data_IF_198394984255
#
_entry.id   IF_198394984255
#
_cell.length_a   1.000
_cell.length_b   1.000
_cell.length_c   1.000
_cell.angle_alpha   90.00
_cell.angle_beta   90.00
_cell.angle_gamma   90.00
#
_symmetry.space_group_name_H-M   'P 1'
#
loop_
_entity.id
_entity.type
_entity.pdbx_description
1 polymer ?
#
# COMPACT_ATOMS: atom_id res chain seq x y z
N UNK A 1 19.95 7.39 -9.28
CA UNK A 1 18.43 7.69 -9.83
C UNK A 1 17.97 7.70 -8.00
N UNK A 2 16.71 8.36 -8.17
CA UNK A 2 16.02 8.73 -7.13
C UNK A 2 15.16 7.70 -6.89
N UNK A 3 14.82 7.41 -5.22
CA UNK A 3 14.53 6.17 -5.06
C UNK A 3 13.43 6.77 -3.45
N UNK A 4 12.32 6.21 -3.36
CA UNK A 4 11.39 6.86 -1.94
C UNK A 4 10.93 5.44 -1.53
N UNK A 5 11.26 5.70 0.03
CA UNK A 5 11.16 4.61 0.82
C UNK A 5 9.45 4.86 1.61
N UNK A 6 8.63 4.01 1.03
CA UNK A 6 7.04 4.23 1.63
C UNK A 6 6.96 3.60 2.68
N UNK A 7 6.24 3.80 3.86
CA UNK A 7 6.36 3.04 5.19
C UNK A 7 4.59 2.85 5.24
N UNK A 8 4.50 1.67 5.43
CA UNK A 8 3.01 1.12 5.72
C UNK A 8 2.53 1.00 6.74
N UNK A 9 1.15 0.58 7.44
CA UNK A 9 0.85 0.60 8.37
C UNK A 9 0.88 -1.48 8.87
N UNK A 10 0.76 -1.66 9.73
CA UNK A 10 0.70 -3.28 10.78
C UNK A 10 -0.65 -2.86 11.08
N UNK A 11 -1.06 -1.92 11.62
CA UNK A 11 -2.32 -1.33 12.12
C UNK A 11 -3.52 -2.07 11.65
N UNK A 12 -4.02 -2.99 12.18
CA UNK A 12 -5.66 -3.97 11.53
C UNK A 12 -6.64 -3.21 11.81
N UNK A 13 -6.38 -2.68 13.18
CA UNK A 13 -8.15 -1.96 13.81
C UNK A 13 -8.00 -0.94 14.48
N UNK A 14 -8.68 0.23 14.51
CA UNK A 14 -8.98 1.19 15.00
C UNK A 14 -9.23 1.40 16.48
N UNK A 15 -8.10 1.88 17.44
CA UNK A 15 -7.89 1.64 18.96
C UNK A 15 -9.25 1.80 19.63
N UNK A 16 -9.80 0.86 20.44
CA UNK A 16 -10.54 1.34 21.07
C UNK A 16 -12.51 0.45 20.57
N UNK A 17 -12.11 0.45 19.44
CA UNK A 17 -13.20 0.11 18.71
C UNK A 17 -13.10 -1.93 18.12
N UNK A 18 -13.88 -1.86 17.40
CA UNK A 18 -13.99 -3.28 16.77
C UNK A 18 -14.01 -3.11 14.65
N UNK A 19 -13.97 -1.56 14.64
CA UNK A 19 -13.76 -1.42 13.30
C UNK A 19 -12.31 -1.83 12.73
N UNK A 20 -12.68 -2.66 11.66
CA UNK A 20 -11.00 -2.91 10.59
C UNK A 20 -10.77 -1.89 9.89
N UNK A 21 -9.50 -1.89 10.01
CA UNK A 21 -8.53 -0.49 9.23
C UNK A 21 -7.40 -1.08 8.76
N UNK A 22 -6.47 0.09 7.78
CA UNK A 22 -5.68 -0.81 7.43
C UNK A 22 -4.91 0.01 6.09
N UNK A 23 -3.98 -0.20 5.49
CA UNK A 23 -3.72 0.72 4.24
C UNK A 23 -4.52 0.78 3.47
N UNK A 24 -5.11 2.23 2.82
CA UNK A 24 -5.70 2.46 1.69
C UNK A 24 -4.89 2.20 0.70
N UNK A 25 -6.05 1.24 -0.04
CA UNK A 25 -5.05 0.58 -1.56
C UNK A 25 -4.59 2.08 -2.44
N UNK A 26 -5.71 2.71 -2.33
CA UNK A 26 -5.90 3.77 -3.89
C UNK A 26 -4.87 4.64 -3.14
N UNK A 27 -4.94 5.44 -2.38
CA UNK A 27 -4.11 5.97 -1.96
C UNK A 27 -2.36 5.60 -2.18
N UNK A 28 -2.16 3.94 -1.96
CA UNK A 28 -0.82 3.65 -2.22
C UNK A 28 -0.58 3.15 -3.70
N UNK A 29 -1.22 3.00 -4.39
CA UNK A 29 -1.47 2.19 -5.47
C UNK A 29 -1.44 3.66 -6.24
N UNK A 30 -1.80 4.40 -6.28
CA UNK A 30 -2.23 5.43 -7.18
C UNK A 30 -0.96 5.97 -7.16
N UNK A 31 -0.33 6.75 -6.07
CA UNK A 31 0.95 7.27 -5.54
C UNK A 31 2.46 6.42 -6.14
N UNK A 32 2.13 5.30 -6.55
CA UNK A 32 3.43 4.44 -7.10
C UNK A 32 3.39 4.57 -8.13
N UNK A 33 2.00 4.44 -9.09
CA UNK A 33 1.72 4.51 -10.72
C UNK A 33 2.65 5.88 -10.94
N UNK A 34 2.02 7.12 -10.41
CA UNK A 34 2.94 8.26 -10.72
C UNK A 34 4.68 8.33 -10.32
N UNK A 35 5.11 7.69 -9.37
CA UNK A 35 6.38 7.28 -8.99
C UNK A 35 7.09 7.01 -10.53
N UNK A 36 6.18 5.77 -10.69
CA UNK A 36 6.74 4.52 -11.94
C UNK A 36 6.98 5.38 -13.58
N UNK A 37 5.57 6.31 -13.67
CA UNK A 37 6.24 6.98 -14.86
C UNK A 37 6.94 7.75 -14.48
N UNK A 38 7.72 8.17 -13.91
CA UNK A 38 8.80 9.54 -13.47
C UNK A 38 9.71 8.53 -13.82
N UNK A 39 10.10 7.32 -13.33
CA UNK A 39 11.20 6.58 -13.40
C UNK A 39 11.87 6.63 -12.05
N UNK A 40 11.41 7.15 -11.22
CA UNK A 40 11.44 6.47 -9.74
C UNK A 40 10.74 5.13 -9.14
N UNK A 41 11.92 4.66 -8.46
CA UNK A 41 11.75 3.81 -7.50
C UNK A 41 11.16 3.89 -6.24
N UNK A 42 10.46 2.87 -5.34
CA UNK A 42 9.79 2.58 -4.68
C UNK A 42 10.64 1.45 -3.20
N UNK A 43 10.96 1.90 -2.57
CA UNK A 43 11.35 0.35 -1.29
C UNK A 43 9.77 0.59 -0.15
N UNK A 44 9.37 -0.54 -0.07
CA UNK A 44 8.54 -0.89 0.81
C UNK A 44 8.64 -1.42 2.02
N UNK A 45 8.27 -0.46 3.63
CA UNK A 45 8.63 -1.40 4.51
C UNK A 45 7.22 -1.20 5.31
N UNK A 46 7.55 -2.20 6.39
CA UNK A 46 6.41 -1.52 7.48
C UNK A 46 6.69 -1.74 8.75
N UNK A 47 5.93 -0.98 9.66
CA UNK A 47 6.66 -1.28 11.16
C UNK A 47 6.93 -2.35 12.10
N UNK A 48 6.41 -3.60 11.91
CA UNK A 48 7.25 -4.70 11.94
C UNK A 48 6.76 -5.81 10.71
N UNK A 49 7.35 -5.05 9.49
CA UNK A 49 7.46 -5.87 8.41
C UNK A 49 6.75 -7.28 7.82
N UNK A 50 7.00 -8.14 7.08
CA UNK A 50 5.85 -8.85 6.34
C UNK A 50 4.18 -8.34 6.09
N UNK A 51 3.27 -9.19 6.87
CA UNK A 51 1.89 -8.84 6.23
C UNK A 51 1.42 -7.09 6.02
N UNK A 52 1.12 -6.78 5.69
CA UNK A 52 0.25 -5.23 5.91
C UNK A 52 -1.38 -5.65 5.36
N UNK A 53 -2.24 -4.97 6.40
CA UNK A 53 -3.40 -5.52 5.94
C UNK A 53 -4.22 -4.18 5.48
N UNK A 54 -4.88 -4.37 4.34
CA UNK A 54 -5.70 -3.57 3.90
C UNK A 54 -7.19 -3.24 4.65
N UNK A 55 -7.01 -1.73 4.48
CA UNK A 55 -8.38 -1.52 4.92
C UNK A 55 -10.15 -1.92 4.27
N UNK A 56 -10.93 -2.71 4.98
CA UNK A 56 -11.77 -3.05 3.88
C UNK A 56 -12.86 -1.96 3.30
N UNK A 57 -12.84 -0.90 3.87
CA UNK A 57 -13.71 0.08 2.84
C UNK A 57 -12.42 0.86 1.97
N UNK A 58 -11.34 0.89 1.77
CA UNK A 58 -10.66 0.99 0.24
C UNK A 58 -10.99 0.17 -0.78
N UNK A 59 -11.21 -1.13 -0.46
CA UNK A 59 -11.85 -2.08 -1.58
C UNK A 59 -13.16 -1.48 -2.17
N UNK A 60 -13.95 -0.96 -1.97
CA UNK A 60 -15.08 -0.41 -2.59
C UNK A 60 -14.72 0.57 -3.73
N UNK A 61 -13.30 1.15 -3.65
CA UNK A 61 -12.50 2.00 -4.79
C UNK A 61 -12.04 1.79 -5.20
N UNK A 62 -11.47 0.49 -5.65
CA UNK A 62 -10.64 -0.04 -6.50
C UNK A 62 -11.00 -0.49 -7.36
N UNK A 63 -10.24 0.17 -8.39
CA UNK A 63 -10.59 0.42 -10.16
C UNK A 63 -9.52 -0.92 -11.38
N UNK A 64 -9.39 -0.57 -12.08
CA UNK A 64 -8.40 -1.70 -12.87
C UNK A 64 -7.24 -1.10 -12.99
N UNK A 65 -7.23 -0.16 -12.73
CA UNK A 65 -5.59 0.31 -12.75
C UNK A 65 -4.74 0.20 -11.21
N UNK A 66 -5.44 0.51 -9.97
CA UNK A 66 -5.77 0.28 -8.68
C UNK A 66 -4.82 -1.40 -8.37
N UNK A 67 -6.08 -2.27 -9.20
CA UNK A 67 -5.67 -3.70 -9.65
C UNK A 67 -4.52 -4.45 -9.97
N UNK A 68 -3.79 -3.24 -11.32
CA UNK A 68 -2.73 -3.82 -11.95
C UNK A 68 -1.62 -3.48 -11.17
N UNK A 69 -1.59 -2.25 -10.35
CA UNK A 69 -0.61 -2.08 -9.87
C UNK A 69 -0.25 -3.05 -8.55
N UNK A 70 -1.25 -3.27 -7.56
CA UNK A 70 -1.54 -4.24 -6.20
C UNK A 70 -0.65 -5.76 -7.21
N UNK A 71 -1.38 -6.51 -7.88
CA UNK A 71 -1.09 -7.39 -8.55
C UNK A 71 0.32 -7.40 -9.19
N UNK A 72 0.89 -6.38 -9.30
CA UNK A 72 2.60 -6.26 -9.46
C UNK A 72 3.67 -6.81 -8.67
N UNK A 73 4.40 -7.67 -8.50
CA UNK A 73 5.32 -8.65 -7.57
C UNK A 73 5.89 -7.72 -6.63
N UNK A 74 6.29 -6.13 -6.96
CA UNK A 74 7.00 -5.09 -5.92
C UNK A 74 6.43 -4.85 -4.96
N UNK A 75 4.83 -4.36 -4.80
CA UNK A 75 3.89 -3.36 -4.01
C UNK A 75 4.28 -4.51 -2.74
N UNK A 76 4.55 -5.67 -2.47
CA UNK A 76 4.01 -6.38 -1.19
C UNK A 76 4.90 -7.11 -0.34
N UNK A 77 6.39 -7.35 -1.56
CA UNK A 77 7.47 -8.16 -1.00
C UNK A 77 7.99 -7.14 0.04
N UNK A 78 7.25 -6.30 1.23
CA UNK A 78 8.22 -6.18 2.41
C UNK A 78 9.60 -7.51 2.49
N UNK A 79 10.72 -6.42 2.83
CA UNK A 79 11.73 -7.17 3.39
C UNK A 79 11.81 -6.85 4.58
#
# INVERSE_FOLDING_TARGET
MKKVLIVETNIQKYAGTNEATGLWLGESAEFIDELYKHNIEADFVSTLGGFVPLDPRSMKYVDKDIMNIYLEKNLFMTL
#
